data_IF_879593854165
#
_entry.id   IF_879593854165
#
_cell.length_a   1.000
_cell.length_b   1.000
_cell.length_c   1.000
_cell.angle_alpha   90.00
_cell.angle_beta   90.00
_cell.angle_gamma   90.00
#
_symmetry.space_group_name_H-M   'P 1'
#
loop_
_entity.id
_entity.type
_entity.pdbx_description
1 polymer ?
#
# COMPACT_ATOMS: atom_id res chain seq x y z
N UNK A 1 -37.45 12.73 -15.89
CA UNK A 1 -36.99 11.82 -14.61
C UNK A 1 -37.06 10.68 -14.12
N UNK A 2 -36.57 9.69 -14.07
CA UNK A 2 -37.09 7.98 -13.32
C UNK A 2 -37.71 8.55 -12.22
N UNK A 3 -39.43 8.14 -12.02
CA UNK A 3 -39.99 8.38 -11.08
C UNK A 3 -39.30 7.38 -9.92
N UNK A 4 -38.63 6.43 -9.97
CA UNK A 4 -37.52 5.96 -9.03
C UNK A 4 -36.47 7.14 -8.46
N UNK A 5 -36.00 7.64 -9.36
CA UNK A 5 -34.67 8.77 -8.43
C UNK A 5 -36.02 9.58 -7.72
N UNK A 6 -36.80 9.90 -8.21
CA UNK A 6 -37.92 10.91 -7.22
C UNK A 6 -38.54 10.66 -6.40
N UNK A 7 -38.80 9.32 -6.06
CA UNK A 7 -39.01 8.75 -4.65
C UNK A 7 -37.67 8.79 -4.01
N UNK A 8 -36.42 7.69 -3.96
CA UNK A 8 -35.33 7.65 -3.71
C UNK A 8 -35.12 8.93 -2.77
N UNK A 9 -35.25 10.47 -3.80
CA UNK A 9 -34.47 11.85 -3.30
C UNK A 9 -36.11 11.89 -2.31
N UNK A 10 -36.83 11.68 -2.21
CA UNK A 10 -38.47 12.64 -1.47
C UNK A 10 -38.16 10.96 -0.50
N UNK A 11 -37.44 10.01 -0.26
CA UNK A 11 -37.53 9.11 0.86
C UNK A 11 -36.09 9.24 1.46
N UNK A 12 -35.00 10.13 0.46
CA UNK A 12 -33.58 10.55 1.20
C UNK A 12 -34.04 11.74 2.24
N UNK A 13 -35.23 12.95 1.47
CA UNK A 13 -35.24 13.70 2.15
C UNK A 13 -36.48 13.84 3.56
N UNK A 14 -36.95 12.97 3.02
CA UNK A 14 -37.84 12.62 4.71
C UNK A 14 -37.35 12.01 5.50
N UNK A 15 -36.50 10.97 5.17
CA UNK A 15 -35.08 10.39 6.05
C UNK A 15 -34.48 11.78 7.21
N UNK A 16 -34.25 12.55 6.32
CA UNK A 16 -32.95 14.01 6.29
C UNK A 16 -34.27 14.91 7.15
N UNK A 17 -35.93 14.76 7.31
CA UNK A 17 -36.24 15.35 8.15
C UNK A 17 -36.90 14.93 8.97
N UNK A 18 -36.62 13.66 9.18
CA UNK A 18 -37.11 12.54 9.98
C UNK A 18 -35.80 12.93 10.99
N UNK A 19 -34.70 13.19 10.76
CA UNK A 19 -33.40 13.64 11.48
C UNK A 19 -33.40 14.82 12.73
N UNK A 20 -34.79 15.83 12.34
CA UNK A 20 -34.93 17.10 13.31
C UNK A 20 -35.01 16.47 14.93
N UNK A 21 -34.46 15.62 15.02
CA UNK A 21 -34.45 15.83 16.84
C UNK A 21 -34.22 17.01 16.95
N UNK A 22 -34.37 17.54 18.34
CA UNK A 22 -34.46 18.98 19.01
C UNK A 22 -32.79 18.49 19.48
N UNK A 23 -32.15 19.79 19.04
CA UNK A 23 -31.15 19.76 19.32
C UNK A 23 -30.57 20.75 20.94
N UNK A 24 -30.14 19.90 22.13
CA UNK A 24 -29.25 20.59 23.24
C UNK A 24 -28.47 21.39 22.77
N UNK A 25 -28.47 22.74 23.79
CA UNK A 25 -27.24 23.09 23.35
C UNK A 25 -26.50 22.64 25.18
N UNK A 26 -25.52 21.84 24.75
CA UNK A 26 -24.41 21.03 25.52
C UNK A 26 -23.03 21.85 25.38
N UNK A 27 -22.17 22.19 26.21
CA UNK A 27 -20.98 22.78 26.37
C UNK A 27 -19.86 21.68 26.98
N UNK A 28 -18.79 20.97 26.04
CA UNK A 28 -17.91 20.17 26.86
C UNK A 28 -16.86 20.86 27.48
N UNK A 29 -16.76 20.36 28.31
CA UNK A 29 -15.19 20.36 28.95
C UNK A 29 -14.15 19.44 28.73
N UNK A 30 -13.15 19.82 28.70
CA UNK A 30 -12.63 20.47 27.61
C UNK A 30 -13.39 20.06 25.84
N UNK A 31 -13.36 21.37 25.15
CA UNK A 31 -14.33 21.96 24.64
C UNK A 31 -13.93 20.71 22.87
N UNK A 32 -12.51 20.47 23.18
CA UNK A 32 -11.99 19.45 22.27
C UNK A 32 -11.28 18.16 22.78
N UNK A 33 -11.32 17.12 22.53
CA UNK A 33 -10.56 15.75 22.56
C UNK A 33 -10.20 15.61 21.78
N UNK A 34 -8.68 16.60 21.44
CA UNK A 34 -8.05 16.26 20.06
C UNK A 34 -7.28 14.69 19.84
N UNK A 35 -6.60 14.65 21.14
CA UNK A 35 -5.93 13.01 21.57
C UNK A 35 -6.76 12.45 22.89
N UNK A 36 -6.83 10.97 22.90
CA UNK A 36 -6.73 10.07 24.36
C UNK A 36 -5.81 9.32 23.71
N UNK A 37 -4.72 8.46 24.43
CA UNK A 37 -4.27 7.15 24.23
C UNK A 37 -4.76 6.46 24.52
N UNK A 38 -4.56 5.18 23.61
CA UNK A 38 -5.10 3.69 23.84
C UNK A 38 -5.10 3.66 25.24
N UNK A 39 -5.78 2.86 25.75
CA UNK A 39 -5.81 2.42 27.31
C UNK A 39 -6.51 3.71 28.33
N UNK A 40 -6.16 4.74 27.72
CA UNK A 40 -6.55 5.73 28.60
C UNK A 40 -8.05 5.85 29.11
N UNK A 41 -8.23 6.47 30.43
CA UNK A 41 -9.36 7.02 30.59
C UNK A 41 -9.18 7.98 31.07
N UNK A 42 -10.36 9.17 30.84
CA UNK A 42 -10.45 10.85 30.85
C UNK A 42 -11.51 10.91 30.91
N UNK A 43 -11.66 11.86 32.29
CA UNK A 43 -13.13 12.24 32.76
C UNK A 43 -13.56 13.76 31.85
N UNK A 44 -14.57 13.66 31.16
CA UNK A 44 -14.75 14.94 30.63
C UNK A 44 -16.72 15.46 31.29
N UNK A 45 -16.58 16.65 31.14
CA UNK A 45 -17.60 17.59 31.78
C UNK A 45 -18.12 18.16 30.46
N UNK A 46 -20.05 18.38 31.08
CA UNK A 46 -20.34 19.08 29.84
C UNK A 46 -21.53 19.83 31.15
N UNK A 47 -21.95 21.00 30.59
CA UNK A 47 -22.97 21.81 31.21
C UNK A 47 -24.27 21.93 29.86
N UNK A 48 -25.19 22.16 30.06
CA UNK A 48 -26.63 21.99 29.87
C UNK A 48 -26.87 23.61 30.10
N UNK A 49 -27.30 24.52 28.98
CA UNK A 49 -27.90 26.11 28.81
C UNK A 49 -29.12 25.90 28.72
N UNK A 50 -29.92 24.88 28.51
CA UNK A 50 -31.04 25.23 27.83
C UNK A 50 -31.97 24.99 29.24
N UNK A 51 -32.46 26.01 29.58
CA UNK A 51 -33.43 26.50 30.57
C UNK A 51 -34.91 25.98 30.70
N UNK A 52 -34.95 25.46 29.47
CA UNK A 52 -36.79 24.93 29.62
C UNK A 52 -36.72 23.18 30.13
N UNK A 53 -37.86 23.19 31.12
CA UNK A 53 -37.92 21.62 31.63
C UNK A 53 -37.42 21.49 32.61
N UNK A 54 -38.61 21.96 33.86
CA UNK A 54 -38.98 22.52 35.28
C UNK A 54 -39.25 20.75 36.09
N UNK A 55 -38.76 19.75 35.49
CA UNK A 55 -39.49 18.78 36.16
C UNK A 55 -37.99 17.02 36.31
N UNK A 56 -37.22 17.49 37.37
CA UNK A 56 -36.09 16.47 37.64
C UNK A 56 -36.11 14.99 37.84
N UNK A 57 -37.53 14.29 38.13
CA UNK A 57 -37.80 13.59 37.89
C UNK A 57 -38.12 12.47 37.19
N UNK A 58 -37.91 13.05 35.63
CA UNK A 58 -38.36 11.92 34.58
C UNK A 58 -37.74 12.68 33.50
N UNK A 59 -36.17 13.35 33.97
CA UNK A 59 -35.52 13.87 32.41
C UNK A 59 -33.67 13.12 33.00
N UNK A 60 -33.53 12.31 32.35
CA UNK A 60 -32.12 11.45 32.26
C UNK A 60 -31.06 12.42 30.91
N UNK A 61 -30.28 12.71 31.47
CA UNK A 61 -29.11 13.16 30.29
C UNK A 61 -27.79 11.66 30.46
N UNK A 62 -27.79 11.30 29.43
CA UNK A 62 -26.94 10.01 29.00
C UNK A 62 -25.68 10.18 28.31
N UNK A 63 -24.53 10.30 28.25
CA UNK A 63 -23.69 10.33 27.30
C UNK A 63 -23.62 8.80 26.62
N UNK A 64 -23.27 9.05 25.01
CA UNK A 64 -23.38 8.11 24.18
C UNK A 64 -22.29 8.52 23.01
N UNK A 65 -21.28 7.22 22.88
CA UNK A 65 -20.60 7.09 21.95
C UNK A 65 -21.19 6.50 20.97
N UNK A 66 -20.84 7.09 19.56
CA UNK A 66 -21.10 6.93 18.22
C UNK A 66 -20.73 5.29 17.71
N UNK A 67 -19.22 5.41 18.32
CA UNK A 67 -18.57 4.00 17.86
C UNK A 67 -18.05 3.39 19.15
N UNK A 68 -18.72 2.49 20.09
CA UNK A 68 -18.46 1.46 21.05
C UNK A 68 -16.89 0.66 20.72
N UNK A 69 -16.74 0.62 19.94
CA UNK A 69 -15.26 -0.23 19.23
C UNK A 69 -14.21 0.48 19.69
N UNK A 70 -14.39 2.26 19.43
CA UNK A 70 -13.11 3.31 19.64
C UNK A 70 -12.78 3.45 21.09
N UNK A 71 -14.35 4.17 21.70
CA UNK A 71 -14.57 4.55 22.90
C UNK A 71 -15.74 4.23 23.49
N UNK A 72 -15.47 4.06 24.59
CA UNK A 72 -16.76 3.61 25.95
C UNK A 72 -16.84 4.70 26.87
N UNK A 73 -17.88 4.78 27.23
CA UNK A 73 -18.34 5.80 28.96
C UNK A 73 -18.54 4.55 29.60
N UNK A 74 -17.42 4.78 30.51
CA UNK A 74 -17.21 4.00 31.34
C UNK A 74 -18.13 4.39 32.82
N UNK A 75 -18.59 3.37 33.71
CA UNK A 75 -19.73 3.99 34.82
C UNK A 75 -20.85 4.81 34.78
N UNK A 76 -21.12 5.06 33.28
CA UNK A 76 -22.32 5.70 33.35
C UNK A 76 -22.43 7.03 33.03
N UNK A 77 -23.17 8.12 32.95
CA UNK A 77 -23.28 9.67 32.71
C UNK A 77 -23.86 9.78 34.57
N UNK A 78 -22.92 10.72 35.10
CA UNK A 78 -23.16 11.75 35.86
C UNK A 78 -24.08 13.17 35.79
N UNK A 79 -25.03 13.35 36.55
CA UNK A 79 -25.42 14.67 35.92
C UNK A 79 -25.86 15.23 37.67
N UNK A 80 -25.52 17.01 37.64
CA UNK A 80 -26.04 17.35 38.56
C UNK A 80 -27.19 18.51 38.35
N UNK A 81 -28.56 18.08 38.27
CA UNK A 81 -29.72 19.18 38.03
C UNK A 81 -29.68 20.51 38.91
N UNK A 82 -28.88 20.68 39.99
CA UNK A 82 -28.84 22.18 40.92
C UNK A 82 -27.74 22.75 39.99
N UNK A 83 -26.75 22.46 39.50
CA UNK A 83 -25.94 23.19 38.77
C UNK A 83 -25.64 22.98 36.96
N UNK A 84 -26.72 22.26 36.49
CA UNK A 84 -26.69 21.76 35.26
C UNK A 84 -25.30 21.29 34.60
N UNK A 85 -24.71 20.71 35.28
CA UNK A 85 -23.55 20.23 34.85
C UNK A 85 -23.79 18.54 35.10
N UNK A 86 -23.12 18.22 34.56
CA UNK A 86 -22.64 16.84 34.05
C UNK A 86 -21.20 16.54 34.05
N UNK A 87 -21.04 15.10 34.30
CA UNK A 87 -19.63 14.16 34.17
C UNK A 87 -19.67 12.44 33.51
N UNK A 88 -18.77 12.20 32.67
CA UNK A 88 -18.71 11.29 32.00
C UNK A 88 -17.50 10.84 32.22
N UNK A 89 -16.91 9.01 32.48
CA UNK A 89 -15.66 8.74 32.12
C UNK A 89 -15.75 8.30 31.07
N UNK A 90 -14.67 8.48 30.08
CA UNK A 90 -14.73 8.01 28.77
C UNK A 90 -12.92 7.37 29.00
N UNK A 91 -13.64 5.98 28.27
CA UNK A 91 -11.72 5.18 27.98
C UNK A 91 -11.62 4.56 26.84
N UNK A 92 -10.44 4.89 26.29
CA UNK A 92 -10.17 5.24 24.72
C UNK A 92 -9.47 3.43 24.44
N UNK A 93 -10.53 2.88 23.80
CA UNK A 93 -10.44 1.21 23.45
C UNK A 93 -9.52 0.73 22.11
N UNK A 94 -9.30 1.56 21.21
CA UNK A 94 -8.74 0.93 19.55
C UNK A 94 -8.91 2.85 19.08
N UNK A 95 -7.30 2.51 18.20
CA UNK A 95 -7.08 3.55 17.31
C UNK A 95 -8.63 4.21 16.16
N UNK A 96 -8.97 5.16 16.23
CA UNK A 96 -9.55 6.16 15.46
C UNK A 96 -10.26 7.40 15.82
N UNK A 97 -11.25 7.97 15.02
CA UNK A 97 -11.77 9.20 14.91
C UNK A 97 -13.38 8.41 15.57
N UNK A 98 -14.25 9.00 16.34
CA UNK A 98 -15.65 9.36 16.84
C UNK A 98 -16.14 10.27 17.61
N UNK A 99 -16.99 10.27 17.66
CA UNK A 99 -17.58 11.85 18.22
C UNK A 99 -18.58 11.13 19.35
N UNK A 100 -18.48 11.88 20.49
CA UNK A 100 -19.32 11.69 21.82
C UNK A 100 -21.06 12.80 21.76
N UNK A 101 -21.88 12.15 22.20
CA UNK A 101 -23.04 12.84 22.02
C UNK A 101 -23.97 12.77 23.80
N UNK A 102 -24.30 13.96 23.84
CA UNK A 102 -25.27 13.56 24.78
C UNK A 102 -26.72 13.53 24.55
N UNK A 103 -27.67 12.55 24.99
CA UNK A 103 -28.62 12.96 24.62
C UNK A 103 -29.52 13.06 26.09
N UNK A 104 -30.76 13.20 25.94
CA UNK A 104 -32.01 13.48 27.22
C UNK A 104 -32.78 12.30 26.54
N UNK A 105 -32.99 11.84 27.47
CA UNK A 105 -34.22 10.85 27.31
C UNK A 105 -35.04 11.19 28.55
N UNK A 106 -36.78 10.87 28.03
CA UNK A 106 -37.66 11.39 28.87
C UNK A 106 -38.52 9.95 29.12
N UNK A 107 -38.86 9.16 30.20
CA UNK A 107 -39.26 8.20 30.08
C UNK A 107 -38.80 6.78 29.19
N UNK A 108 -37.92 6.72 28.74
CA UNK A 108 -36.77 6.30 28.28
C UNK A 108 -36.97 6.37 26.89
N UNK A 109 -37.43 7.58 26.18
CA UNK A 109 -37.57 7.72 24.95
C UNK A 109 -36.55 9.37 24.60
N UNK A 110 -35.99 9.26 23.37
CA UNK A 110 -35.10 10.21 23.04
C UNK A 110 -35.46 11.49 22.87
N UNK A 111 -35.45 12.30 23.36
CA UNK A 111 -36.11 13.58 22.90
C UNK A 111 -35.34 14.37 22.03
N UNK A 112 -33.98 14.96 22.42
CA UNK A 112 -33.03 15.28 22.00
C UNK A 112 -31.66 15.09 22.31
N UNK A 113 -30.97 15.53 21.16
CA UNK A 113 -29.38 15.37 21.01
C UNK A 113 -28.27 16.16 21.07
N UNK A 114 -27.41 16.30 22.00
CA UNK A 114 -26.37 17.50 21.35
C UNK A 114 -25.65 17.16 20.41
N UNK A 115 -24.53 18.77 20.15
CA UNK A 115 -23.46 18.52 19.18
C UNK A 115 -22.67 17.86 19.70
N UNK A 116 -21.76 16.64 18.50
CA UNK A 116 -21.03 16.70 18.61
C UNK A 116 -19.81 17.00 19.17
N UNK A 117 -19.05 16.05 20.43
CA UNK A 117 -18.03 16.54 20.82
C UNK A 117 -16.67 15.31 19.77
N UNK A 118 -16.27 15.60 19.34
CA UNK A 118 -15.27 14.86 18.19
C UNK A 118 -14.04 14.52 19.06
N UNK A 119 -13.64 13.24 19.04
CA UNK A 119 -12.37 12.51 19.49
C UNK A 119 -11.74 12.07 18.83
N UNK A 120 -10.55 11.93 18.98
CA UNK A 120 -9.02 10.78 18.27
C UNK A 120 -8.54 10.26 19.63
N UNK A 121 -8.71 8.77 19.07
CA UNK A 121 -7.53 7.85 20.04
C UNK A 121 -6.49 7.52 19.75
N UNK A 122 -5.38 8.07 19.74
CA UNK A 122 -4.02 7.59 19.30
C UNK A 122 -3.39 6.47 19.77
N UNK A 123 -2.84 5.56 18.65
CA UNK A 123 -2.27 4.56 19.24
C UNK A 123 -0.52 4.75 20.51
N UNK A 124 -0.85 4.13 21.12
CA UNK A 124 0.81 4.41 21.88
C UNK A 124 2.02 3.24 21.57
N UNK A 125 2.92 3.97 21.02
CA UNK A 125 3.90 3.58 20.18
C UNK A 125 4.43 2.44 21.41
N UNK A 126 4.80 1.56 21.16
CA UNK A 126 4.98 0.39 21.82
C UNK A 126 6.85 0.30 21.78
N UNK A 127 7.82 -0.12 22.54
CA UNK A 127 8.53 -0.26 21.96
C UNK A 127 8.99 -1.00 20.53
N UNK A 128 8.39 -2.47 20.80
CA UNK A 128 8.44 -3.25 19.78
C UNK A 128 8.21 -2.76 18.60
N UNK A 129 7.28 -1.53 18.47
CA UNK A 129 6.91 -1.02 16.86
C UNK A 129 8.15 -0.27 16.41
N UNK A 130 8.77 0.54 17.52
CA UNK A 130 10.19 1.14 17.50
C UNK A 130 11.59 0.34 16.59
N UNK A 131 11.35 -1.30 17.55
CA UNK A 131 12.52 -2.14 17.55
C UNK A 131 12.15 -2.26 16.06
N UNK A 132 10.78 -2.39 15.25
CA UNK A 132 10.37 -2.82 14.12
C UNK A 132 10.85 -1.77 12.74
N UNK A 133 10.08 -0.80 12.96
CA UNK A 133 10.55 0.23 12.22
C UNK A 133 11.90 0.37 11.93
N UNK A 134 12.76 0.90 13.27
CA UNK A 134 14.36 0.70 13.02
C UNK A 134 14.76 -0.32 11.87
N UNK A 135 14.84 -1.72 12.90
CA UNK A 135 14.81 -2.75 12.07
C UNK A 135 14.79 -2.43 10.34
N UNK A 136 13.43 -2.44 9.96
CA UNK A 136 12.93 -2.14 8.47
C UNK A 136 13.51 -0.94 8.03
N UNK A 137 14.19 0.23 8.26
CA UNK A 137 15.18 0.97 8.23
C UNK A 137 16.44 0.76 7.83
N UNK A 138 16.97 0.02 8.61
CA UNK A 138 18.33 -0.48 8.00
C UNK A 138 18.22 -1.93 7.10
N UNK A 139 17.29 -2.70 7.06
CA UNK A 139 17.46 -3.47 6.06
C UNK A 139 16.74 -3.27 4.91
N UNK A 140 15.89 -2.03 4.73
CA UNK A 140 15.73 -1.20 2.94
C UNK A 140 17.00 -0.81 2.37
N UNK A 141 18.09 -0.02 4.18
CA UNK A 141 18.82 0.60 3.77
C UNK A 141 19.93 -0.17 2.84
N UNK A 142 20.11 -1.54 3.79
CA UNK A 142 21.05 -2.36 3.08
C UNK A 142 20.89 -2.83 1.58
N UNK A 143 19.22 -3.11 1.69
CA UNK A 143 19.10 -3.50 0.36
C UNK A 143 19.12 -2.79 -0.88
N UNK A 144 18.72 -1.33 -0.73
CA UNK A 144 19.10 -0.13 -1.42
C UNK A 144 20.55 -0.30 -1.73
N UNK A 145 21.50 -0.16 -0.93
CA UNK A 145 23.09 -0.47 -0.98
C UNK A 145 23.12 -1.99 -1.94
N UNK A 146 22.65 -3.03 -1.86
CA UNK A 146 22.96 -4.27 -1.90
C UNK A 146 22.56 -3.89 -3.81
N UNK A 147 21.14 -3.15 -4.14
CA UNK A 147 20.75 -2.71 -5.39
C UNK A 147 22.02 -1.86 -5.73
N UNK A 148 22.27 -1.21 -5.71
CA UNK A 148 23.56 -0.33 -6.11
C UNK A 148 24.70 -1.07 -6.65
N UNK A 149 25.16 -1.72 -5.29
CA UNK A 149 26.22 -2.46 -5.72
C UNK A 149 25.84 -3.62 -7.23
N UNK A 150 25.23 -3.48 -7.43
CA UNK A 150 24.53 -4.46 -8.37
C UNK A 150 24.14 -3.74 -10.04
N UNK A 151 24.13 -2.83 -10.07
CA UNK A 151 23.11 -2.17 -10.58
C UNK A 151 24.50 -1.47 -11.65
N UNK A 152 24.89 -2.28 -12.78
CA UNK A 152 25.90 -1.52 -13.66
C UNK A 152 25.39 -0.55 -14.73
N UNK A 153 25.88 1.21 -14.33
CA UNK A 153 26.04 2.12 -15.32
C UNK A 153 25.97 1.61 -16.55
N UNK A 154 26.98 1.18 -17.41
CA UNK A 154 27.02 0.58 -18.71
C UNK A 154 25.93 -0.41 -18.90
N UNK A 155 25.51 -1.31 -18.43
CA UNK A 155 24.12 -2.37 -18.72
C UNK A 155 23.04 -1.69 -18.61
N UNK A 156 22.92 0.29 -17.76
CA UNK A 156 21.43 1.18 -17.49
C UNK A 156 22.25 1.25 -18.89
N UNK A 157 22.78 2.02 -19.32
CA UNK A 157 22.83 2.73 -21.13
C UNK A 157 22.66 1.66 -21.79
N UNK A 158 23.06 0.83 -21.81
CA UNK A 158 22.68 -0.81 -22.99
C UNK A 158 21.15 -0.84 -23.11
N UNK A 159 20.88 -0.86 -21.66
CA UNK A 159 19.55 -1.30 -21.70
C UNK A 159 18.49 -0.44 -22.14
N UNK A 160 18.76 1.13 -21.79
CA UNK A 160 18.30 2.43 -22.29
C UNK A 160 18.24 2.71 -23.49
N UNK A 161 19.29 1.73 -24.57
CA UNK A 161 19.35 2.44 -26.06
C UNK A 161 18.55 1.26 -26.67
N UNK A 162 17.79 0.13 -26.01
CA UNK A 162 16.57 -0.58 -26.03
C UNK A 162 15.45 0.07 -25.15
N UNK A 163 14.53 1.15 -26.00
CA UNK A 163 13.72 1.90 -24.93
C UNK A 163 12.68 1.22 -24.75
N UNK A 164 11.54 0.32 -25.88
CA UNK A 164 11.02 -0.24 -25.94
C UNK A 164 10.22 -0.64 -24.55
N UNK A 165 11.09 -1.76 -23.99
CA UNK A 165 10.79 -2.67 -22.09
C UNK A 165 10.75 -1.14 -21.27
N UNK A 166 11.98 -0.14 -21.23
CA UNK A 166 11.98 0.74 -20.07
C UNK A 166 11.00 1.57 -20.12
N UNK A 167 10.69 2.04 -21.55
CA UNK A 167 9.47 3.01 -21.56
C UNK A 167 8.29 2.31 -21.00
N UNK A 168 7.86 0.99 -21.24
CA UNK A 168 7.13 0.59 -20.75
C UNK A 168 6.40 0.56 -18.99
N UNK A 169 7.84 0.08 -18.96
CA UNK A 169 7.93 -0.01 -17.18
C UNK A 169 7.55 1.35 -16.11
N UNK A 170 8.36 2.40 -17.40
CA UNK A 170 7.66 3.97 -16.96
C UNK A 170 6.41 4.03 -16.97
N UNK A 171 5.71 4.11 -18.12
CA UNK A 171 4.73 4.82 -18.03
C UNK A 171 3.75 3.59 -17.33
N UNK A 172 3.49 2.27 -17.15
CA UNK A 172 2.88 1.44 -16.26
C UNK A 172 3.18 1.75 -14.73
N UNK A 173 4.22 2.27 -14.37
CA UNK A 173 4.31 2.27 -12.90
C UNK A 173 3.84 4.25 -12.50
N UNK A 174 4.14 4.57 -13.38
CA UNK A 174 3.55 6.72 -13.02
C UNK A 174 2.43 6.86 -13.90
N UNK A 175 2.24 6.38 -14.83
CA UNK A 175 0.72 7.24 -15.36
C UNK A 175 -0.16 5.39 -15.07
N UNK A 176 -0.03 4.34 -15.04
CA UNK A 176 -1.01 3.24 -15.30
C UNK A 176 -1.52 3.15 -13.61
N UNK A 177 -0.58 2.97 -13.20
CA UNK A 177 -0.66 2.39 -11.39
C UNK A 177 -1.42 3.38 -10.77
N UNK A 178 -0.73 4.72 -10.73
CA UNK A 178 -2.00 5.69 -10.15
C UNK A 178 -2.90 6.01 -10.72
N UNK A 179 -3.47 5.99 -11.73
CA UNK A 179 -5.48 5.76 -11.95
C UNK A 179 -5.30 4.82 -11.48
N UNK A 180 -4.88 3.45 -11.76
CA UNK A 180 -5.50 2.51 -11.35
C UNK A 180 -5.74 2.46 -9.51
N UNK A 181 -5.18 2.98 -9.17
CA UNK A 181 -4.78 3.01 -7.81
C UNK A 181 -5.92 3.99 -6.89
N UNK A 182 -5.97 5.38 -7.61
CA UNK A 182 -7.21 6.10 -7.93
C UNK A 182 -8.32 5.80 -7.90
N UNK A 183 -8.40 5.51 -9.63
CA UNK A 183 -10.09 4.48 -9.47
C UNK A 183 -10.45 3.71 -8.38
N UNK A 184 -9.31 2.66 -8.35
CA UNK A 184 -10.34 1.42 -7.07
C UNK A 184 -10.46 2.34 -5.79
N UNK A 185 -9.76 3.22 -5.35
CA UNK A 185 -9.77 4.25 -3.83
C UNK A 185 -10.91 4.49 -4.36
N UNK A 186 -11.53 4.90 -5.39
CA UNK A 186 -13.16 5.98 -5.59
C UNK A 186 -14.02 5.14 -5.50
N UNK A 187 -13.73 3.60 -5.99
CA UNK A 187 -15.13 2.84 -6.23
C UNK A 187 -15.04 1.60 -5.34
N UNK A 188 -13.69 1.84 -3.91
CA UNK A 188 -14.30 0.78 -3.15
C UNK A 188 -14.15 1.21 -1.54
N UNK A 189 -14.05 2.67 -1.67
CA UNK A 189 -13.70 3.20 -0.04
C UNK A 189 -14.42 4.21 -0.16
N UNK A 190 -15.13 4.65 0.88
CA UNK A 190 -15.80 5.81 1.47
C UNK A 190 -15.63 6.69 2.20
N UNK A 191 -14.04 6.02 2.69
CA UNK A 191 -13.49 6.87 4.13
C UNK A 191 -11.57 7.45 3.12
N UNK A 192 -11.65 8.77 2.66
CA UNK A 192 -10.82 9.29 2.07
C UNK A 192 -9.60 8.80 3.07
N UNK A 193 -9.23 8.62 3.98
CA UNK A 193 -8.00 8.55 4.27
C UNK A 193 -7.46 6.65 3.81
N UNK A 194 -8.59 5.77 3.49
CA UNK A 194 -8.40 4.72 2.94
C UNK A 194 -8.19 4.72 1.44
N UNK A 195 -8.54 5.55 0.70
CA UNK A 195 -8.16 6.09 -0.70
C UNK A 195 -6.89 6.61 -0.60
N UNK A 196 -6.41 7.61 0.18
CA UNK A 196 -5.17 7.80 0.30
C UNK A 196 -4.19 7.15 0.08
N UNK A 197 -4.38 6.09 1.24
CA UNK A 197 -3.07 4.76 1.42
C UNK A 197 -3.17 3.94 0.32
N UNK A 198 -4.49 3.56 -1.06
CA UNK A 198 -3.69 3.15 -1.72
C UNK A 198 -3.57 4.23 -2.85
N UNK A 199 -3.73 5.39 -2.91
CA UNK A 199 -3.43 6.32 -4.15
C UNK A 199 -1.94 6.10 -3.51
N UNK A 200 -1.30 6.28 -2.67
CA UNK A 200 0.20 6.77 -2.55
C UNK A 200 0.85 5.60 -2.44
N UNK A 201 0.12 4.27 -2.07
CA UNK A 201 0.87 3.13 -2.88
C UNK A 201 0.97 3.33 -3.97
N UNK A 202 -0.17 3.23 -5.29
CA UNK A 202 -0.04 3.17 -6.36
C UNK A 202 0.52 4.45 -6.92
N UNK A 203 1.16 5.28 -6.34
CA UNK A 203 1.87 6.48 -7.00
C UNK A 203 3.64 6.07 -7.13
N UNK A 204 3.91 4.99 -5.53
CA UNK A 204 5.32 4.62 -5.16
C UNK A 204 5.98 3.96 -6.51
N UNK A 205 7.38 3.99 -6.20
CA UNK A 205 7.94 3.34 -7.13
C UNK A 205 8.03 2.21 -7.21
N UNK A 206 8.25 1.64 -8.01
CA UNK A 206 8.80 -0.12 -7.73
C UNK A 206 9.67 -0.40 -6.84
N UNK A 207 9.18 -1.49 -6.24
CA UNK A 207 9.95 -2.11 -5.17
C UNK A 207 11.28 -2.75 -5.17
N UNK A 208 12.38 -3.24 -4.48
CA UNK A 208 13.51 -3.56 -4.39
C UNK A 208 13.40 -5.28 -3.91
N UNK A 209 12.06 -5.97 -4.02
CA UNK A 209 11.79 -6.91 -3.80
C UNK A 209 11.64 -7.39 -5.25
N UNK A 210 11.27 -6.83 -6.72
CA UNK A 210 10.99 -6.47 -8.10
C UNK A 210 12.03 -7.71 -8.45
N UNK A 211 13.41 -6.59 -8.32
CA UNK A 211 14.42 -8.01 -8.20
C UNK A 211 14.63 -9.03 -7.75
N UNK A 212 14.37 -9.28 -6.82
CA UNK A 212 14.81 -10.72 -6.35
C UNK A 212 13.22 -12.27 -7.24
N UNK A 213 12.32 -11.37 -7.29
CA UNK A 213 10.90 -12.27 -8.02
C UNK A 213 11.60 -12.44 -9.76
N UNK A 214 11.87 -11.04 -10.61
CA UNK A 214 12.44 -11.19 -11.40
C UNK A 214 13.77 -12.25 -11.92
N UNK A 215 14.54 -12.69 -10.57
CA UNK A 215 15.50 -13.74 -10.73
C UNK A 215 14.60 -15.37 -10.77
N UNK A 216 14.09 -15.32 -9.37
CA UNK A 216 12.98 -16.53 -8.96
C UNK A 216 12.28 -16.78 -10.41
N UNK A 217 11.48 -16.34 -11.24
CA UNK A 217 11.00 -16.25 -12.13
C UNK A 217 11.71 -16.48 -13.80
N UNK A 218 12.82 -16.12 -13.40
CA UNK A 218 13.97 -16.07 -14.74
C UNK A 218 13.65 -15.26 -15.97
N UNK A 219 13.22 -13.93 -15.32
CA UNK A 219 13.39 -12.98 -15.87
C UNK A 219 14.35 -11.94 -15.77
N UNK A 220 14.44 -10.81 -16.64
CA UNK A 220 15.53 -9.77 -17.44
C UNK A 220 15.97 -9.34 -16.12
N UNK A 221 17.03 -9.55 -15.01
CA UNK A 221 17.47 -8.56 -13.94
C UNK A 221 17.88 -7.80 -14.60
N UNK A 222 18.65 -7.29 -15.67
CA UNK A 222 19.45 -5.95 -16.03
C UNK A 222 18.62 -5.53 -16.42
N UNK A 223 17.22 -5.62 -16.55
CA UNK A 223 16.10 -4.47 -17.00
C UNK A 223 15.20 -4.03 -15.99
N UNK A 224 14.95 -5.18 -14.99
CA UNK A 224 14.18 -4.73 -13.98
C UNK A 224 15.02 -4.18 -13.11
N UNK A 225 16.42 -4.29 -12.75
CA UNK A 225 17.74 -3.19 -11.90
C UNK A 225 17.29 -1.45 -13.15
N UNK A 226 17.42 -1.49 -13.77
CA UNK A 226 17.22 -0.24 -15.02
C UNK A 226 16.42 0.19 -14.19
N UNK A 227 14.77 -0.34 -14.73
CA UNK A 227 13.72 0.30 -14.13
C UNK A 227 13.51 0.77 -13.00
N UNK A 228 13.66 -0.13 -11.99
CA UNK A 228 13.56 0.60 -10.51
C UNK A 228 14.77 1.65 -9.90
N UNK A 229 16.11 1.80 -10.94
CA UNK A 229 16.39 2.81 -10.68
C UNK A 229 16.10 3.81 -11.45
N UNK A 230 15.46 3.88 -12.48
CA UNK A 230 15.20 4.94 -12.72
C UNK A 230 13.70 5.61 -12.15
N UNK A 231 13.15 4.36 -11.90
CA UNK A 231 11.69 4.65 -11.27
C UNK A 231 11.80 5.23 -9.95
N UNK A 232 13.43 4.74 -9.12
CA UNK A 232 13.08 5.51 -7.82
C UNK A 232 13.74 7.09 -7.99
N UNK A 233 14.75 7.48 -9.26
CA UNK A 233 14.60 8.64 -9.43
C UNK A 233 13.53 9.25 -9.89
N UNK A 234 12.89 8.86 -10.88
CA UNK A 234 11.55 9.82 -10.89
C UNK A 234 10.33 9.91 -10.29
N UNK A 235 10.80 9.04 -9.03
CA UNK A 235 9.90 9.23 -8.11
C UNK A 235 9.66 10.78 -7.12
N UNK A 236 10.86 11.06 -7.66
CA UNK A 236 11.27 12.71 -6.62
C UNK A 236 10.19 13.35 -7.73
N UNK A 237 9.88 13.76 -8.74
CA UNK A 237 8.59 14.25 -9.58
C UNK A 237 7.61 13.92 -9.83
N UNK A 238 7.44 12.47 -10.10
CA UNK A 238 6.65 11.83 -10.17
C UNK A 238 5.29 11.75 -8.99
N UNK A 239 5.53 11.74 -8.04
CA UNK A 239 5.12 11.57 -6.59
C UNK A 239 4.76 12.76 -6.42
N UNK A 240 5.31 13.88 -6.05
CA UNK A 240 4.70 14.82 -5.65
C UNK A 240 3.82 15.29 -6.65
N UNK A 241 3.93 15.08 -8.24
CA UNK A 241 3.29 15.78 -9.68
C UNK A 241 1.56 14.93 -9.47
N UNK A 242 1.74 13.77 -8.96
CA UNK A 242 0.04 13.05 -8.90
C UNK A 242 -0.23 13.08 -8.02
N UNK A 243 0.26 13.72 -6.12
CA UNK A 243 -0.35 14.09 -5.30
C UNK A 243 -1.03 15.94 -5.26
N UNK A 244 -0.43 16.72 -6.29
CA UNK A 244 -0.63 17.92 -6.54
C UNK A 244 -1.65 17.52 -7.27
N UNK A 245 -1.88 16.70 -8.16
CA UNK A 245 -2.80 16.34 -8.89
C UNK A 245 -4.30 16.11 -8.41
N UNK A 246 -4.30 14.44 -8.82
CA UNK A 246 -4.85 13.41 -8.22
C UNK A 246 -5.39 13.66 -6.80
N UNK A 247 -4.05 13.75 -6.02
CA UNK A 247 -3.82 13.30 -4.76
C UNK A 247 -4.81 15.02 -4.26
N UNK A 248 -5.22 15.89 -4.71
CA UNK A 248 -5.64 16.98 -4.20
C UNK A 248 -7.07 16.94 -3.58
N UNK A 249 -7.57 16.12 -4.78
CA UNK A 249 -8.85 15.84 -4.54
C UNK A 249 -9.22 14.98 -3.50
N UNK A 250 -8.06 14.48 -2.51
CA UNK A 250 -7.91 13.08 -1.57
C UNK A 250 -7.41 14.15 0.05
N UNK A 251 -6.22 15.04 -0.33
CA UNK A 251 -5.68 15.59 0.62
C UNK A 251 -6.78 16.99 0.94
N UNK A 252 -7.73 17.65 0.15
CA UNK A 252 -8.50 19.05 0.60
C UNK A 252 -9.35 18.36 1.59
N UNK A 253 -9.55 17.16 1.85
CA UNK A 253 -10.80 16.88 2.83
C UNK A 253 -10.31 16.45 4.43
N UNK A 254 -8.77 16.09 4.32
CA UNK A 254 -8.02 15.51 5.35
C UNK A 254 -7.08 16.65 5.77
N UNK A 255 -6.38 17.07 5.33
CA UNK A 255 -5.16 18.31 5.89
C UNK A 255 -5.11 19.56 4.68
N UNK A 256 -5.00 20.77 5.70
CA UNK A 256 -5.07 22.20 4.68
C UNK A 256 -3.52 22.44 4.07
N UNK A 257 -2.72 21.32 3.62
CA UNK A 257 -1.54 21.34 2.97
C UNK A 257 -1.06 19.91 2.89
N UNK A 258 -0.88 19.52 1.75
CA UNK A 258 0.24 18.49 1.25
C UNK A 258 1.70 18.37 1.83
N UNK A 259 2.22 17.80 2.48
CA UNK A 259 3.78 18.13 3.42
C UNK A 259 4.71 17.71 1.82
N UNK A 260 4.78 18.42 0.73
CA UNK A 260 6.00 18.45 0.16
C UNK A 260 7.29 18.40 0.29
N UNK A 261 7.94 18.78 1.44
CA UNK A 261 9.17 19.27 1.96
C UNK A 261 9.19 17.31 2.59
N UNK A 262 8.58 17.02 3.70
CA UNK A 262 8.60 16.00 4.15
C UNK A 262 9.12 14.37 2.86
N UNK A 263 7.68 14.72 1.87
CA UNK A 263 7.77 13.67 0.71
C UNK A 263 9.46 13.55 0.22
N UNK A 264 9.86 15.44 -0.09
CA UNK A 264 11.07 14.82 -1.54
C UNK A 264 12.27 14.59 -0.18
N UNK A 265 12.16 15.15 1.40
CA UNK A 265 13.35 14.35 2.21
C UNK A 265 13.13 12.86 2.57
N UNK A 266 11.59 12.21 2.39
CA UNK A 266 11.69 10.98 2.31
C UNK A 266 12.15 10.39 1.36
N UNK A 267 12.07 10.75 -0.33
CA UNK A 267 12.61 10.17 -1.11
C UNK A 267 14.15 10.27 -1.54
N UNK A 268 14.58 11.79 -0.95
CA UNK A 268 16.11 11.53 -1.02
C UNK A 268 16.91 10.77 0.39
N UNK A 269 16.16 10.58 1.26
CA UNK A 269 16.88 9.75 1.79
C UNK A 269 17.36 8.36 1.71
N UNK A 270 16.04 7.98 0.93
CA UNK A 270 16.12 6.43 0.11
C UNK A 270 16.83 6.81 -1.15
N UNK A 271 17.20 7.35 -1.30
CA UNK A 271 18.63 7.79 -2.59
C UNK A 271 19.74 7.79 -2.34
N UNK A 272 20.34 8.22 -0.57
CA UNK A 272 21.49 7.59 0.04
C UNK A 272 21.94 6.65 -0.05
N UNK A 273 21.13 5.16 0.79
CA UNK A 273 21.99 4.06 0.76
C UNK A 273 22.11 3.56 -1.21
N UNK A 274 21.58 3.87 -1.64
CA UNK A 274 21.79 3.65 -3.19
C UNK A 274 23.19 4.52 -3.95
N UNK A 275 23.21 5.79 -3.39
CA UNK A 275 24.71 5.80 -4.05
C UNK A 275 25.72 5.88 -3.21
N UNK A 276 25.48 5.37 -2.00
CA UNK A 276 26.23 4.16 -0.98
C UNK A 276 26.77 3.47 -2.23
N UNK A 277 26.00 2.11 -2.31
CA UNK A 277 25.89 1.19 -3.28
C UNK A 277 26.27 1.35 -4.92
N UNK A 278 26.17 2.53 -5.25
CA UNK A 278 26.95 3.00 -6.64
C UNK A 278 28.62 3.23 -6.33
N UNK A 279 28.71 4.34 -5.36
CA UNK A 279 30.23 4.44 -4.83
C UNK A 279 30.65 2.53 -4.65
N UNK A 280 30.31 1.66 -4.22
CA UNK A 280 31.02 0.62 -3.86
C UNK A 280 31.46 0.00 -5.25
N UNK A 281 30.27 -0.05 -5.95
CA UNK A 281 30.55 -0.30 -7.48
C UNK A 281 31.77 0.21 -7.83
N UNK A 282 31.63 1.37 -7.96
CA UNK A 282 32.98 2.41 -8.93
C UNK A 282 34.15 1.98 -8.28
N UNK A 283 34.02 2.45 -6.69
CA UNK A 283 35.63 2.20 -5.71
C UNK A 283 36.03 1.15 -5.52
N UNK A 284 34.89 0.10 -5.08
CA UNK A 284 35.05 -0.81 -4.33
C UNK A 284 34.71 -2.10 -4.98
N UNK A 285 35.27 -2.89 -6.34
CA UNK A 285 34.56 -3.68 -6.70
C UNK A 285 34.73 -4.94 -6.35
N UNK A 286 35.63 -5.40 -5.36
CA UNK A 286 35.51 -6.54 -4.19
C UNK A 286 34.31 -6.29 -3.51
N UNK A 287 34.01 -5.69 -2.95
CA UNK A 287 32.73 -5.28 -2.05
C UNK A 287 31.90 -5.20 -3.00
N UNK A 288 31.13 -4.84 -4.00
CA UNK A 288 30.59 -4.80 -5.15
C UNK A 288 29.94 -6.55 -5.16
N UNK A 289 31.05 -7.17 -5.71
CA UNK A 289 30.83 -8.43 -6.33
C UNK A 289 30.47 -9.43 -4.84
N UNK A 290 30.69 -9.05 -3.86
CA UNK A 290 30.58 -9.86 -2.59
C UNK A 290 28.70 -9.50 -1.86
N UNK A 291 28.25 -7.96 -2.13
CA UNK A 291 27.21 -7.66 -1.45
C UNK A 291 26.11 -8.40 -2.94
N UNK A 292 26.52 -8.38 -4.54
CA UNK A 292 26.01 -9.11 -5.52
C UNK A 292 25.18 -10.19 -5.04
N UNK A 293 26.69 -11.29 -4.38
CA UNK A 293 26.47 -12.56 -3.98
C UNK A 293 25.21 -12.79 -3.03
N UNK A 294 25.23 -11.66 -2.15
CA UNK A 294 24.29 -11.74 -1.47
C UNK A 294 23.04 -10.88 -0.95
N UNK A 295 22.91 -10.42 -2.33
CA UNK A 295 22.06 -9.62 -2.86
C UNK A 295 19.76 -10.66 -2.40
N UNK A 296 20.31 -12.07 -3.07
CA UNK A 296 19.32 -12.72 -2.81
C UNK A 296 19.04 -13.30 -1.56
N UNK A 297 19.82 -14.06 -0.84
CA UNK A 297 19.67 -14.16 0.61
C UNK A 297 19.46 -13.05 1.53
N UNK A 298 20.19 -12.06 1.60
CA UNK A 298 19.07 -10.62 2.10
C UNK A 298 17.82 -10.39 2.10
N UNK A 299 17.66 -10.22 0.50
CA UNK A 299 16.31 -10.16 0.06
C UNK A 299 15.53 -11.08 0.83
N UNK A 300 15.71 -13.05 0.35
CA UNK A 300 15.47 -13.55 1.40
C UNK A 300 14.52 -13.39 2.80
N UNK A 301 15.37 -13.33 3.32
CA UNK A 301 15.78 -12.62 5.37
C UNK A 301 15.45 -12.07 5.56
N UNK A 302 15.09 -10.79 4.58
CA UNK A 302 14.50 -9.70 4.81
C UNK A 302 12.54 -9.58 4.77
N UNK A 303 12.14 -10.50 3.44
CA UNK A 303 10.68 -10.89 3.32
C UNK A 303 10.27 -11.60 5.28
N UNK A 304 11.27 -12.42 5.31
CA UNK A 304 10.60 -13.18 6.19
C UNK A 304 10.92 -12.52 7.19
N UNK A 305 11.77 -12.00 7.49
CA UNK A 305 11.69 -10.51 8.91
C UNK A 305 10.42 -10.04 8.98
N UNK A 306 10.01 -9.45 7.55
CA UNK A 306 8.55 -8.22 7.33
C UNK A 306 7.59 -9.25 7.91
N UNK A 307 7.33 -11.09 7.23
CA UNK A 307 6.39 -11.67 7.08
C UNK A 307 5.88 -11.92 9.01
N UNK A 308 7.11 -12.34 9.23
CA UNK A 308 7.51 -12.76 10.88
C UNK A 308 7.19 -11.85 11.91
N UNK A 309 8.18 -10.48 11.79
CA UNK A 309 8.17 -9.69 13.05
C UNK A 309 7.27 -8.49 12.85
N UNK A 310 7.15 -8.45 11.60
CA UNK A 310 5.98 -6.96 11.09
C UNK A 310 5.00 -7.59 11.29
N UNK A 311 4.18 -8.90 11.14
CA UNK A 311 2.88 -9.28 11.26
C UNK A 311 2.83 -8.80 13.08
N UNK A 312 4.05 -9.97 13.93
CA UNK A 312 4.17 -9.85 15.22
C UNK A 312 3.51 -7.88 15.64
N UNK A 313 4.39 -6.97 15.20
CA UNK A 313 4.64 -5.45 15.85
C UNK A 313 3.67 -5.00 15.52
N UNK A 314 2.62 -5.15 14.37
CA UNK A 314 1.52 -4.20 14.07
C UNK A 314 0.49 -5.04 13.72
N UNK A 315 0.50 -6.13 14.74
CA UNK A 315 -1.12 -7.01 15.09
C UNK A 315 -2.41 -6.31 15.31
N UNK A 316 -2.57 -4.88 15.59
CA UNK A 316 -3.46 -4.18 15.41
C UNK A 316 -3.77 -3.77 14.35
N UNK A 317 -3.19 -3.54 13.18
CA UNK A 317 -3.34 -3.36 11.89
C UNK A 317 -4.22 -3.92 11.20
N UNK A 318 -4.24 -5.84 11.46
CA UNK A 318 -5.18 -6.67 10.82
C UNK A 318 -6.62 -6.50 11.46
N UNK A 319 -6.70 -6.28 12.78
CA UNK A 319 -8.12 -5.35 13.10
C UNK A 319 -8.90 -4.55 12.74
N UNK A 320 -7.81 -3.50 11.37
CA UNK A 320 -8.75 -2.73 10.64
C UNK A 320 -8.87 -3.45 9.42
N UNK A 321 -7.93 -4.56 8.82
CA UNK A 321 -8.40 -4.71 7.62
C UNK A 321 -10.08 -5.33 7.36
N UNK A 322 -10.59 -4.87 6.72
CA UNK A 322 -12.20 -5.25 5.92
C UNK A 322 -11.73 -5.65 4.38
N UNK A 323 -12.95 -6.20 4.08
CA UNK A 323 -13.32 -7.06 2.81
C UNK A 323 -12.48 -5.82 1.71
N UNK A 324 -12.72 -4.65 1.65
CA UNK A 324 -13.06 -3.93 0.82
C UNK A 324 -11.14 -3.37 0.46
N UNK A 325 -10.82 -3.20 1.81
CA UNK A 325 -9.27 -3.09 1.95
C UNK A 325 -8.45 -4.44 1.28
N UNK A 326 -8.60 -5.42 1.64
CA UNK A 326 -8.32 -6.84 0.96
C UNK A 326 -8.47 -6.99 -0.39
N UNK A 327 -9.71 -6.42 -1.42
CA UNK A 327 -10.15 -6.73 -2.55
C UNK A 327 -9.12 -5.37 -2.90
N UNK A 328 -9.42 -4.37 -2.90
CA UNK A 328 -8.53 -3.07 -3.55
C UNK A 328 -7.30 -3.64 -3.80
N UNK A 329 -6.73 -3.84 -2.71
CA UNK A 329 -5.42 -4.30 -2.21
C UNK A 329 -4.88 -5.05 -3.08
N UNK A 330 -5.31 -6.58 -3.31
CA UNK A 330 -5.35 -7.57 -4.65
C UNK A 330 -5.75 -7.09 -5.62
N UNK A 331 -6.75 -6.48 -5.87
CA UNK A 331 -6.95 -5.83 -7.65
C UNK A 331 -6.16 -4.86 -7.70
N UNK A 332 -5.21 -3.97 -7.02
CA UNK A 332 -4.14 -3.08 -7.40
C UNK A 332 -3.19 -3.83 -8.02
N UNK A 333 -2.77 -4.74 -7.23
CA UNK A 333 -1.40 -5.03 -7.37
C UNK A 333 -1.49 -6.55 -8.69
N UNK A 334 -2.90 -6.80 -8.83
CA UNK A 334 -3.07 -8.16 -9.88
C UNK A 334 -3.44 -7.53 -11.04
N UNK A 335 -3.72 -6.04 -11.22
CA UNK A 335 -3.89 -5.46 -12.09
C UNK A 335 -2.33 -5.12 -12.28
N UNK A 336 -1.27 -4.50 -11.54
CA UNK A 336 0.07 -4.09 -12.20
C UNK A 336 0.60 -5.19 -12.84
N UNK A 337 0.06 -6.65 -12.22
CA UNK A 337 0.99 -7.79 -12.92
C UNK A 337 0.28 -7.66 -14.35
N UNK A 338 -0.99 -7.40 -14.58
CA UNK A 338 -1.53 -7.85 -15.63
C UNK A 338 -1.55 -7.18 -16.32
N UNK A 339 -1.14 -5.83 -16.41
CA UNK A 339 -1.47 -4.48 -17.79
C UNK A 339 -0.09 -4.41 -17.59
N UNK A 340 1.64 -4.44 -16.73
CA UNK A 340 2.62 -4.89 -17.38
C UNK A 340 2.85 -5.89 -18.18
N UNK A 341 2.37 -7.03 -18.03
CA UNK A 341 2.04 -8.50 -18.88
C UNK A 341 1.65 -7.97 -20.41
N UNK A 342 0.43 -7.45 -20.49
CA UNK A 342 -0.29 -7.16 -21.79
C UNK A 342 0.33 -6.21 -22.44
N UNK A 343 0.78 -5.34 -21.65
CA UNK A 343 1.62 -3.69 -22.72
C UNK A 343 2.79 -4.65 -23.42
N UNK A 344 3.24 -5.41 -22.12
CA UNK A 344 4.83 -6.19 -22.96
C UNK A 344 4.63 -6.93 -23.85
N UNK A 345 3.66 -7.70 -23.60
CA UNK A 345 3.14 -8.58 -24.83
C UNK A 345 2.62 -7.58 -26.70
N UNK A 346 2.22 -6.63 -26.10
CA UNK A 346 1.34 -6.07 -27.19
C UNK A 346 2.55 -5.51 -27.54
N UNK A 347 3.87 -5.69 -27.72
CA UNK A 347 5.02 -4.64 -28.46
C UNK A 347 6.44 -5.61 -28.24
N UNK A 348 5.26 -7.41 -28.73
CA UNK A 348 6.54 -8.18 -28.92
C UNK A 348 7.48 -8.12 -27.91
N UNK A 349 7.53 -8.20 -26.52
CA UNK A 349 8.90 -8.10 -25.92
C UNK A 349 9.11 -9.80 -26.00
N UNK A 350 10.16 -9.97 -25.58
CA UNK A 350 10.46 -11.32 -25.02
C UNK A 350 10.11 -12.00 -23.62
N UNK A 351 9.98 -12.92 -23.46
CA UNK A 351 9.58 -13.63 -22.08
C UNK A 351 10.30 -13.22 -20.93
N UNK A 352 11.44 -12.90 -20.96
CA UNK A 352 12.22 -12.62 -19.83
C UNK A 352 11.82 -11.20 -19.72
N UNK A 353 11.69 -10.63 -20.98
CA UNK A 353 11.49 -8.48 -20.79
C UNK A 353 10.13 -8.30 -19.91
N UNK A 354 9.17 -9.66 -20.73
CA UNK A 354 7.76 -9.71 -20.10
C UNK A 354 7.63 -9.68 -18.63
N UNK A 355 8.33 -10.54 -18.31
CA UNK A 355 8.51 -11.34 -16.86
C UNK A 355 8.99 -9.82 -16.05
N UNK A 356 10.02 -9.12 -16.62
CA UNK A 356 11.07 -8.20 -15.88
C UNK A 356 9.58 -7.07 -15.53
N UNK A 357 9.12 -6.54 -16.65
CA UNK A 357 8.24 -5.68 -16.80
C UNK A 357 6.88 -5.81 -15.79
N UNK A 358 6.34 -6.98 -15.44
CA UNK A 358 4.94 -6.86 -15.15
C UNK A 358 5.26 -6.90 -13.85
N UNK A 359 6.38 -7.87 -13.55
CA UNK A 359 6.79 -7.98 -11.83
C UNK A 359 7.35 -6.67 -11.46
N UNK A 360 8.06 -5.46 -12.18
CA UNK A 360 8.02 -4.23 -12.29
C UNK A 360 6.87 -3.45 -11.57
N UNK A 361 5.98 -3.81 -12.71
CA UNK A 361 4.80 -3.03 -12.06
C UNK A 361 3.94 -3.25 -11.52
N UNK A 362 3.86 -4.49 -10.65
CA UNK A 362 2.80 -4.73 -9.58
C UNK A 362 3.77 -4.81 -8.44
N UNK A 363 4.48 -5.68 -8.27
CA UNK A 363 5.45 -4.80 -7.06
C UNK A 363 5.86 -3.43 -7.02
N UNK A 364 5.01 -2.38 -5.54
CA UNK A 364 5.59 -1.72 -5.85
C UNK A 364 6.23 -1.36 -3.89
N UNK A 365 6.87 0.20 -4.15
CA UNK A 365 7.27 -0.10 -3.01
C UNK A 365 6.52 0.67 -1.82
N UNK A 366 5.93 -1.00 -0.89
CA UNK A 366 5.64 -0.22 0.10
C UNK A 366 5.87 0.87 1.07
N UNK A 367 7.42 0.10 1.52
CA UNK A 367 8.37 1.17 2.46
C UNK A 367 8.06 3.03 2.10
N UNK A 368 7.92 3.06 0.95
CA UNK A 368 7.83 4.90 0.66
C UNK A 368 6.44 5.31 0.70
N UNK A 369 5.31 4.19 0.66
CA UNK A 369 4.07 4.54 0.66
C UNK A 369 3.76 4.92 2.11
N UNK A 370 4.12 3.82 3.28
CA UNK A 370 3.98 4.21 4.39
C UNK A 370 5.05 4.92 5.31
N UNK A 371 5.75 5.62 4.90
CA UNK A 371 7.05 6.45 5.43
C UNK A 371 6.54 7.92 4.56
N UNK A 372 5.62 8.26 3.57
CA UNK A 372 4.90 9.23 3.07
C UNK A 372 3.99 9.51 3.90
N UNK A 373 3.08 8.67 4.05
CA UNK A 373 1.76 8.25 4.75
C UNK A 373 2.03 8.94 6.49
N UNK A 374 3.13 8.30 6.74
CA UNK A 374 2.98 8.75 8.10
C UNK A 374 4.10 9.98 8.52
N UNK A 375 4.83 10.85 7.47
CA UNK A 375 5.48 12.16 7.36
C UNK A 375 4.56 13.24 7.48
N UNK A 376 3.19 12.52 6.46
CA UNK A 376 2.18 13.38 6.16
C UNK A 376 0.98 13.80 6.77
N UNK A 377 0.81 12.85 7.68
CA UNK A 377 -0.55 12.59 8.22
C UNK A 377 -0.22 12.50 9.77
N UNK A 378 -1.04 13.21 10.74
CA UNK A 378 -0.71 13.03 11.90
C UNK A 378 -1.60 11.18 12.41
N UNK A 379 -1.27 10.82 13.67
CA UNK A 379 -2.00 10.25 14.33
C UNK A 379 -3.64 10.20 14.87
N UNK A 380 -5.01 9.47 14.21
CA UNK A 380 -4.76 8.34 13.78
C UNK A 380 -4.77 8.11 12.73
N UNK A 381 -4.77 9.15 11.49
CA UNK A 381 -5.31 8.98 10.31
C UNK A 381 -3.69 8.53 9.35
N UNK A 382 -2.90 8.62 9.81
CA UNK A 382 -1.83 7.85 9.25
C UNK A 382 -1.76 6.09 9.75
N UNK A 383 -1.76 5.96 10.67
CA UNK A 383 -2.06 4.76 10.88
C UNK A 383 -2.91 3.77 10.21
N UNK A 384 -4.10 4.43 9.64
CA UNK A 384 -5.16 3.82 9.27
C UNK A 384 -5.03 3.98 7.50
N UNK A 385 -4.24 4.85 7.08
CA UNK A 385 -4.05 5.13 5.89
C UNK A 385 -2.81 4.01 5.43
N UNK A 386 -2.62 3.66 6.26
CA UNK A 386 -1.15 2.85 6.26
C UNK A 386 -1.38 1.33 6.02
N UNK A 387 -2.76 0.78 6.25
CA UNK A 387 -2.97 -0.10 6.24
C UNK A 387 -3.44 -0.96 5.06
N UNK A 388 -3.56 0.06 4.02
CA UNK A 388 -3.85 -0.24 2.72
C UNK A 388 -2.14 -0.76 1.89
N UNK A 389 -1.34 -0.16 2.08
CA UNK A 389 -0.30 -0.19 1.65
C UNK A 389 0.30 -1.88 2.45
N UNK A 390 0.36 -1.70 3.80
CA UNK A 390 0.52 -3.22 4.41
C UNK A 390 -0.17 -4.21 3.77
N UNK A 391 -1.65 -4.31 3.35
CA UNK A 391 -2.29 -5.29 2.97
C UNK A 391 -2.24 -5.49 2.02
N UNK A 392 -1.77 -4.54 0.32
CA UNK A 392 -1.02 -4.63 -0.75
C UNK A 392 0.54 -5.81 -0.61
N UNK A 393 1.11 -5.21 0.22
CA UNK A 393 2.21 -5.87 0.59
C UNK A 393 2.11 -7.45 1.00
N UNK A 394 1.36 -7.77 2.27
CA UNK A 394 0.81 -9.50 1.73
C UNK A 394 0.46 -9.96 0.82
N UNK A 395 -0.41 -9.13 -0.18
CA UNK A 395 -1.24 -9.91 -1.53
C UNK A 395 -0.11 -9.55 -2.76
N UNK A 396 0.95 -9.34 -2.15
CA UNK A 396 1.91 -9.21 -3.33
C UNK A 396 2.61 -10.56 -4.01
N UNK A 397 2.98 -11.57 -2.59
CA UNK A 397 3.62 -12.63 -2.82
C UNK A 397 2.89 -13.87 -3.54
N UNK A 398 1.36 -13.43 -3.69
CA UNK A 398 0.63 -15.05 -3.95
C UNK A 398 0.61 -14.63 -5.03
N UNK A 399 0.42 -13.99 -6.18
CA UNK A 399 0.41 -14.47 -7.47
C UNK A 399 1.77 -15.06 -8.12
N UNK A 400 3.08 -14.10 -7.72
CA UNK A 400 3.77 -14.80 -7.36
C UNK A 400 4.76 -16.00 -7.23
N UNK A 401 4.09 -16.22 -6.24
CA UNK A 401 4.53 -18.09 -5.68
C UNK A 401 3.27 -18.52 -6.79
N UNK A 402 2.44 -18.59 -6.60
CA UNK A 402 1.25 -19.02 -8.10
C UNK A 402 2.03 -19.50 -9.53
N UNK A 403 3.13 -18.34 -9.97
CA UNK A 403 3.24 -17.97 -11.11
C UNK A 403 4.93 -19.11 -11.10
N UNK A 404 6.03 -18.64 -9.84
CA UNK A 404 7.07 -19.83 -9.97
C UNK A 404 6.52 -21.11 -9.49
N UNK A 405 5.65 -21.50 -8.32
CA UNK A 405 4.62 -23.23 -8.09
C UNK A 405 4.77 -23.82 -9.89
N UNK A 406 3.53 -23.06 -10.86
CA UNK A 406 3.50 -23.29 -12.17
C UNK A 406 4.38 -23.44 -13.28
N UNK A 407 5.65 -22.58 -13.00
CA UNK A 407 6.72 -22.95 -14.04
C UNK A 407 7.23 -23.60 -13.64
N UNK A 408 7.67 -23.88 -12.37
CA UNK A 408 8.39 -25.14 -11.55
C UNK A 408 7.71 -26.67 -12.03
N UNK A 409 6.50 -26.83 -11.74
CA UNK A 409 5.38 -27.73 -12.41
C UNK A 409 5.54 -28.21 -13.96
N UNK A 410 5.71 -27.20 -14.26
CA UNK A 410 5.48 -27.25 -15.92
C UNK A 410 6.89 -27.39 -16.42
N UNK A 411 8.32 -27.46 -15.67
CA UNK A 411 9.39 -27.19 -16.18
C UNK A 411 9.87 -28.79 -16.16
N UNK A 412 8.79 -29.26 -14.66
CA UNK A 412 9.17 -30.95 -14.64
C UNK A 412 8.86 -31.58 -15.59
N UNK A 413 7.42 -31.11 -15.67
CA UNK A 413 6.50 -32.54 -16.54
C UNK A 413 6.67 -31.96 -18.38
N UNK A 414 6.97 -31.05 -18.56
CA UNK A 414 7.51 -30.49 -19.95
C UNK A 414 9.13 -29.84 -19.89
N UNK A 415 10.42 -30.75 -19.96
CA UNK A 415 11.52 -30.47 -19.86
C UNK A 415 11.82 -29.74 -21.09
N UNK A 416 12.05 -28.16 -21.71
CA UNK A 416 12.56 -27.37 -22.10
C UNK A 416 13.66 -28.87 -23.09
N UNK A 417 14.27 -28.88 -24.86
CA UNK A 417 15.06 -29.14 -25.18
C UNK A 417 15.81 -28.49 -24.74
N UNK A 418 17.43 -28.44 -24.17
CA UNK A 418 18.46 -27.80 -24.63
C UNK A 418 18.68 -27.85 -25.91
N UNK A 419 18.91 -25.84 -25.95
CA UNK A 419 19.21 -25.52 -28.09
C UNK A 419 20.57 -26.47 -28.24
N UNK A 420 21.30 -26.81 -27.55
CA UNK A 420 22.81 -27.61 -27.85
C UNK A 420 22.56 -28.97 -28.52
N UNK A 421 21.29 -29.27 -28.55
CA UNK A 421 21.06 -30.93 -29.31
C UNK A 421 20.37 -30.14 -30.67
N UNK A 422 19.47 -28.73 -30.87
CA UNK A 422 18.68 -28.96 -32.12
C UNK A 422 20.54 -28.24 -33.18
N UNK A 423 21.42 -28.03 -32.78
CA UNK A 423 22.48 -27.56 -33.65
C UNK A 423 23.32 -28.94 -34.04
N UNK A 424 22.79 -30.67 -33.67
CA UNK A 424 23.71 -31.62 -33.23
C UNK A 424 22.73 -32.18 -35.09
N UNK A 425 21.18 -32.16 -34.63
CA UNK A 425 20.72 -32.70 -35.59
C UNK A 425 20.87 -32.14 -37.02
N UNK A 426 21.61 -31.13 -37.50
CA UNK A 426 21.53 -30.59 -39.28
C UNK A 426 22.84 -31.59 -39.48
N UNK A 427 23.93 -31.63 -38.65
CA UNK A 427 24.98 -32.14 -39.17
C UNK A 427 25.24 -33.34 -39.35
N UNK A 428 24.82 -33.95 -38.46
CA UNK A 428 24.93 -35.74 -38.50
C UNK A 428 23.85 -36.68 -39.10
N UNK A 429 22.86 -36.06 -40.25
CA UNK A 429 21.91 -36.41 -40.16
C UNK A 429 22.00 -36.22 -42.37
N UNK A 430 23.21 -35.18 -42.59
CA UNK A 430 23.28 -34.91 -44.12
C UNK A 430 24.13 -35.39 -44.57
N UNK A 431 25.21 -35.88 -43.58
CA UNK A 431 26.00 -37.26 -43.96
C UNK A 431 25.99 -38.83 -44.05
N UNK A 432 24.39 -38.98 -44.43
CA UNK A 432 23.71 -40.54 -43.73
C UNK A 432 23.05 -40.61 -44.97
N UNK A 433 22.83 -39.55 -45.86
CA UNK A 433 22.18 -39.72 -47.41
C UNK A 433 22.49 -39.77 -48.35
N UNK A 434 23.93 -40.63 -48.97
CA UNK A 434 24.36 -40.30 -49.85
C UNK A 434 24.65 -42.05 -50.07
N UNK A 435 24.66 -42.60 -50.75
CA UNK A 435 25.10 -43.85 -51.14
C UNK A 435 26.25 -44.38 -51.32
N UNK A 436 27.10 -44.87 -50.47
CA UNK A 436 28.70 -45.10 -51.21
C UNK A 436 28.03 -45.95 -52.72
N UNK A 437 28.36 -45.47 -53.27
CA UNK A 437 29.06 -46.09 -55.11
C UNK A 437 29.72 -46.92 -55.08
N UNK A 438 30.11 -48.25 -54.77
CA UNK A 438 31.37 -49.08 -54.75
C UNK A 438 31.24 -49.40 -56.47
N UNK A 439 32.60 -49.48 -56.75
CA UNK A 439 33.13 -49.99 -57.96
C UNK A 439 32.07 -50.92 -58.92
N UNK A 440 32.25 -50.09 -60.00
CA UNK A 440 32.40 -50.75 -61.53
C UNK A 440 33.69 -50.24 -62.46
N UNK A 441 34.32 -51.77 -63.37
CA UNK A 441 35.46 -51.67 -63.70
C UNK A 441 35.90 -50.57 -65.00
N UNK A 442 37.13 -49.83 -64.73
CA UNK A 442 37.89 -49.28 -65.43
C UNK A 442 38.16 -50.30 -66.51
N UNK A 443 37.65 -51.26 -67.29
CA UNK A 443 38.27 -51.84 -68.50
C UNK A 443 37.06 -52.11 -69.60
N UNK A 444 37.71 -52.24 -70.85
CA UNK A 444 36.82 -52.43 -72.31
C UNK A 444 36.41 -51.69 -72.91
N UNK A 445 37.03 -51.09 -73.87
CA UNK A 445 37.18 -50.41 -75.71
C UNK A 445 35.71 -50.74 -76.16
N UNK A 446 35.46 -49.32 -76.78
CA UNK A 446 35.01 -48.85 -78.13
C UNK A 446 34.15 -47.50 -78.03
#
# INVERSE_FOLDING_TARGET
MCPVVLLALLFSLLMLLLEVTAAINVTFYPTNLKKIMEEEEKSVYFSVSDNSFNEPNEVIYKAISKDPNIIVINNGTYFDYNHNNGSFLVRALFLGKTSIRVVQEVNGTTKAVSQPLEVSVVRRVKAISRAFTASVATLVSLNYINMGCALDLSVVKAVLKKPIAPSIGFVSQYAVMPLVAYGLARLLFDNVILQLGLFTFGCSPGGGASNMWTVLLNGNLNLSLTMTFISNLAALGMMPLWLFTLGRSLFSEIATEVPFKNILLSLVSMLIPLAIGLAFQKWLPRVAKFCRKILAPVSIFMILFIIAFGTYANLYMFKLFTWNILIAATANVWLGFLIGTLLSKACDLTLQDIIAVAVETGVQNTGIAIVLLGFSLEQPEADLAAVVPVAASIMTPLPLLCAYIFIRARNKYFPKVPESRLYVMDDEEEKKVLPTSSSIDSKILA
#
